data_IF_328852375447
#
_entry.id   IF_328852375447
#
_cell.length_a   1.000
_cell.length_b   1.000
_cell.length_c   1.000
_cell.angle_alpha   90.00
_cell.angle_beta   90.00
_cell.angle_gamma   90.00
#
_symmetry.space_group_name_H-M   'P 1'
#
loop_
_entity.id
_entity.type
_entity.pdbx_description
1 polymer ?
#
# COMPACT_ATOMS: atom_id res chain seq x y z
N UNK A 1 -14.72 -15.26 2.65
CA UNK A 1 -14.09 -13.71 3.10
C UNK A 1 -13.21 -13.24 2.61
N UNK A 2 -13.88 -12.07 2.27
CA UNK A 2 -13.44 -10.60 1.36
C UNK A 2 -12.20 -10.31 1.64
N UNK A 3 -11.70 -10.80 0.23
CA UNK A 3 -10.57 -9.55 -0.61
C UNK A 3 -10.08 -8.94 0.61
N UNK A 4 -8.61 -9.51 0.71
CA UNK A 4 -7.49 -9.07 1.32
C UNK A 4 -6.67 -7.82 -0.13
N UNK A 5 -7.82 -7.42 -0.81
CA UNK A 5 -7.53 -6.17 -1.60
C UNK A 5 -6.52 -5.06 -1.01
N UNK A 6 -5.31 -5.32 -0.81
CA UNK A 6 -4.25 -4.50 -0.12
C UNK A 6 -4.23 -3.50 -0.96
N UNK A 7 -3.92 -2.71 -0.08
CA UNK A 7 -4.12 -0.79 -0.71
C UNK A 7 -2.78 -0.87 -0.94
N UNK A 8 -2.77 0.00 -2.12
CA UNK A 8 -2.06 -0.09 -3.18
C UNK A 8 -1.58 0.53 -4.34
N UNK A 9 -0.62 1.67 -4.76
CA UNK A 9 -0.65 2.61 -5.48
C UNK A 9 0.69 1.74 -7.24
N UNK A 10 -0.66 1.96 -8.54
CA UNK A 10 1.00 1.64 -9.44
C UNK A 10 0.30 2.35 -10.51
N UNK A 11 1.62 2.88 -10.67
CA UNK A 11 2.24 3.99 -11.76
C UNK A 11 2.42 3.25 -13.16
N UNK A 12 1.71 3.36 -14.45
CA UNK A 12 1.96 2.79 -15.79
C UNK A 12 1.92 3.98 -16.69
N UNK A 13 2.73 3.74 -17.36
CA UNK A 13 2.72 4.79 -18.81
C UNK A 13 1.90 4.05 -19.69
N UNK A 14 0.90 4.90 -20.45
CA UNK A 14 0.15 4.52 -21.38
C UNK A 14 -0.10 5.92 -22.25
N UNK A 15 0.65 5.65 -23.45
CA UNK A 15 -0.24 6.49 -24.90
C UNK A 15 0.45 8.24 -24.36
N UNK A 16 2.00 7.93 -23.70
CA UNK A 16 2.77 8.85 -23.67
C UNK A 16 2.27 9.94 -22.01
N UNK A 17 1.19 8.91 -21.99
CA UNK A 17 -0.18 9.76 -20.42
C UNK A 17 0.57 8.73 -19.32
N UNK A 18 0.56 9.09 -18.01
CA UNK A 18 1.19 8.21 -16.82
C UNK A 18 -0.15 8.27 -15.81
N UNK A 19 -1.16 7.20 -16.30
CA UNK A 19 -1.47 6.34 -15.38
C UNK A 19 -1.44 6.03 -13.88
N UNK A 20 -1.86 6.74 -12.39
CA UNK A 20 -1.75 6.22 -11.36
C UNK A 20 -2.63 5.40 -11.18
N UNK A 21 -2.68 4.11 -10.49
CA UNK A 21 -4.21 3.56 -9.97
C UNK A 21 -3.52 3.34 -8.69
N UNK A 22 -4.94 3.63 -8.02
CA UNK A 22 -5.09 3.79 -6.36
C UNK A 22 -5.94 2.59 -5.86
N UNK A 23 -6.09 1.86 -5.11
CA UNK A 23 -6.11 0.98 -4.86
C UNK A 23 -6.50 1.01 -2.86
N UNK A 24 -7.59 1.57 -2.45
CA UNK A 24 -7.74 1.98 -1.30
C UNK A 24 -9.37 1.05 -0.59
N UNK A 25 -9.33 0.78 0.31
CA UNK A 25 -10.44 -0.33 0.94
C UNK A 25 -11.40 -0.86 0.30
N UNK A 26 -10.74 -1.28 -1.25
CA UNK A 26 -11.68 -2.15 -2.10
C UNK A 26 -12.20 -1.48 -3.34
N UNK A 27 -11.90 -0.24 -3.13
CA UNK A 27 -11.75 0.78 -4.37
C UNK A 27 -10.53 1.40 -5.30
N UNK A 28 -10.77 1.23 -6.67
CA UNK A 28 -9.86 1.52 -7.67
C UNK A 28 -10.26 2.84 -7.97
N UNK A 29 -9.36 3.85 -7.80
CA UNK A 29 -9.11 4.98 -8.31
C UNK A 29 -8.56 5.26 -9.53
N UNK A 30 -8.28 5.60 -10.42
CA UNK A 30 -7.78 5.71 -12.11
C UNK A 30 -7.31 7.24 -12.20
N UNK A 31 -5.97 7.65 -12.35
CA UNK A 31 -5.76 9.17 -12.44
C UNK A 31 -4.81 9.17 -13.68
N UNK A 32 -5.08 10.06 -14.95
CA UNK A 32 -4.05 10.09 -15.75
C UNK A 32 -3.41 11.54 -15.50
N UNK A 33 -2.18 11.93 -15.65
CA UNK A 33 -1.29 13.03 -15.59
C UNK A 33 -0.45 13.07 -16.66
N UNK A 34 -0.37 13.86 -17.64
CA UNK A 34 0.75 14.02 -19.03
C UNK A 34 1.92 14.48 -18.53
N UNK A 35 2.56 14.91 -16.93
CA UNK A 35 3.91 14.60 -16.33
C UNK A 35 4.52 14.03 -15.75
N UNK A 36 5.41 13.37 -16.04
CA UNK A 36 6.28 12.19 -15.09
C UNK A 36 6.21 12.34 -13.81
N UNK A 37 6.56 13.80 -13.54
CA UNK A 37 6.66 14.17 -12.19
C UNK A 37 5.72 14.43 -11.28
N UNK A 38 4.36 14.40 -12.03
CA UNK A 38 3.08 14.85 -11.20
C UNK A 38 2.17 13.36 -11.18
N UNK A 39 2.56 13.02 -11.90
CA UNK A 39 1.89 11.36 -11.79
C UNK A 39 2.88 10.86 -10.47
N UNK A 40 4.08 10.84 -10.41
CA UNK A 40 5.11 10.13 -9.30
C UNK A 40 4.89 10.94 -8.28
N UNK A 41 5.00 12.30 -7.82
CA UNK A 41 4.40 13.15 -6.45
C UNK A 41 3.13 12.62 -6.00
N UNK A 42 2.10 12.42 -6.84
CA UNK A 42 0.98 12.11 -6.65
C UNK A 42 0.82 10.42 -6.13
N UNK A 43 1.47 9.50 -6.64
CA UNK A 43 1.70 8.12 -6.44
C UNK A 43 2.45 8.26 -5.42
N UNK A 44 3.54 8.95 -5.01
CA UNK A 44 4.65 8.74 -3.65
C UNK A 44 3.59 9.43 -2.36
N UNK A 45 2.90 10.41 -2.72
CA UNK A 45 1.80 11.01 -1.93
C UNK A 45 0.58 10.26 -1.23
N UNK A 46 -0.02 9.17 -1.98
CA UNK A 46 -0.93 8.13 -1.39
C UNK A 46 -0.28 6.70 -1.17
N UNK A 47 1.28 6.54 -1.71
CA UNK A 47 1.99 5.13 -0.69
C UNK A 47 2.16 5.84 0.75
N UNK A 48 1.72 6.77 1.19
CA UNK A 48 2.68 7.71 2.25
C UNK A 48 1.31 7.97 2.91
N UNK A 49 0.46 7.72 2.44
CA UNK A 49 -1.13 8.16 3.61
C UNK A 49 -1.65 6.55 3.36
N UNK A 50 -1.84 5.50 2.23
CA UNK A 50 -1.99 4.13 2.43
C UNK A 50 -0.74 3.29 3.30
N UNK A 51 0.01 3.99 3.97
CA UNK A 51 1.00 3.74 4.86
C UNK A 51 1.94 2.43 4.59
N UNK A 52 1.41 1.85 3.30
CA UNK A 52 1.96 0.54 2.58
C UNK A 52 3.60 0.26 2.58
N UNK A 53 3.99 1.26 2.95
CA UNK A 53 5.95 1.09 4.21
C UNK A 53 5.40 0.26 5.48
N UNK A 54 4.46 0.28 6.02
CA UNK A 54 4.20 -0.92 7.19
C UNK A 54 3.79 -2.40 7.22
N UNK A 55 2.88 -2.60 5.91
CA UNK A 55 2.10 -3.58 5.90
C UNK A 55 3.22 -5.08 5.60
N UNK A 56 4.31 -4.81 5.61
CA UNK A 56 5.17 -5.63 5.41
C UNK A 56 6.08 -6.09 6.86
N UNK A 57 5.99 -5.66 8.05
CA UNK A 57 6.64 -6.23 9.42
C UNK A 57 5.24 -6.62 10.04
N UNK A 58 4.95 -7.94 10.06
CA UNK A 58 4.81 -8.54 11.13
C UNK A 58 4.07 -8.13 12.83
N UNK A 59 2.81 -7.81 12.64
CA UNK A 59 2.54 -8.61 13.51
C UNK A 59 2.54 -9.66 14.26
N UNK A 60 4.06 -10.14 15.09
CA UNK A 60 4.53 -11.06 15.20
C UNK A 60 4.34 -11.44 16.91
N UNK A 61 3.15 -12.03 16.97
CA UNK A 61 2.78 -12.99 18.41
C UNK A 61 3.16 -12.23 19.53
N UNK A 62 2.74 -11.51 20.33
CA UNK A 62 2.77 -11.77 21.51
C UNK A 62 2.43 -13.13 22.25
N UNK A 63 3.34 -13.97 22.56
CA UNK A 63 3.76 -14.52 23.06
C UNK A 63 4.33 -14.40 25.08
N UNK A 64 3.50 -14.01 25.60
CA UNK A 64 3.81 -14.23 26.92
C UNK A 64 4.67 -15.26 27.29
N UNK A 65 5.48 -15.96 26.96
CA UNK A 65 6.14 -16.91 27.61
C UNK A 65 7.08 -16.26 29.14
N UNK A 66 6.31 -16.60 29.76
CA UNK A 66 6.87 -16.53 31.14
C UNK A 66 6.93 -17.39 31.77
N UNK A 67 8.36 -17.82 32.16
CA UNK A 67 9.18 -19.08 32.63
C UNK A 67 8.58 -19.53 33.68
N UNK A 68 7.93 -20.50 33.35
CA UNK A 68 7.01 -21.50 34.52
C UNK A 68 8.22 -22.15 34.99
N UNK A 69 8.01 -21.84 36.41
CA UNK A 69 8.80 -22.57 37.32
C UNK A 69 8.14 -23.95 37.76
N UNK A 70 8.82 -24.91 37.59
CA UNK A 70 8.95 -26.20 38.18
C UNK A 70 10.19 -26.91 37.82
N UNK A 71 10.91 -27.25 38.86
CA UNK A 71 12.11 -28.18 39.32
C UNK A 71 12.90 -27.89 40.37
#
# INVERSE_FOLDING_TARGET
>A
MGDDQKDGVRVEHIDGQWAVQIIEDGVTTQQLFDNEEFARSFAAGQIIRLNLNRSGQSQSGHEVDGPRNHS
#
